data_IF_758906353372
#
_entry.id   IF_758906353372
#
_cell.length_a   1.000
_cell.length_b   1.000
_cell.length_c   1.000
_cell.angle_alpha   90.00
_cell.angle_beta   90.00
_cell.angle_gamma   90.00
#
_symmetry.space_group_name_H-M   'P 1'
#
loop_
_entity.id
_entity.type
_entity.pdbx_description
1 polymer ?
#
# COMPACT_ATOMS: atom_id res chain seq x y z
N UNK A 1 -17.22 13.16 16.15
CA UNK A 1 -16.05 13.14 15.15
C UNK A 1 -14.92 12.35 16.13
N UNK A 2 -14.66 11.43 15.47
CA UNK A 2 -13.63 10.19 16.07
C UNK A 2 -12.35 11.11 16.00
N UNK A 3 -11.53 11.32 17.07
CA UNK A 3 -10.21 12.16 17.06
C UNK A 3 -8.97 10.93 16.84
N UNK A 4 -9.29 10.07 16.39
CA UNK A 4 -8.49 8.56 15.89
C UNK A 4 -8.60 8.44 14.77
N UNK A 5 -6.97 8.97 13.58
CA UNK A 5 -7.11 8.32 12.31
C UNK A 5 -6.10 7.18 12.14
N UNK A 6 -6.79 5.91 11.09
CA UNK A 6 -5.14 4.95 10.90
C UNK A 6 -5.19 5.20 9.31
N UNK A 7 -4.21 5.67 8.90
CA UNK A 7 -3.61 6.04 7.85
C UNK A 7 -2.45 4.34 7.01
N UNK A 8 -3.20 4.23 6.08
CA UNK A 8 -2.29 2.83 5.82
C UNK A 8 -1.89 3.59 3.96
N UNK A 9 -0.77 3.21 4.12
CA UNK A 9 0.11 3.24 2.56
C UNK A 9 0.05 2.15 2.30
N UNK A 10 -0.77 2.00 0.92
CA UNK A 10 -0.29 0.55 -0.06
C UNK A 10 -0.02 1.17 -1.07
N UNK A 11 1.30 -0.03 -1.84
CA UNK A 11 1.55 0.48 -2.93
C UNK A 11 1.02 -0.53 -3.97
N UNK A 12 0.97 -0.24 -5.16
CA UNK A 12 0.43 -0.61 -6.07
C UNK A 12 1.55 -2.07 -6.08
N UNK A 13 0.82 -3.04 -6.67
CA UNK A 13 1.72 -4.41 -6.86
C UNK A 13 1.34 -5.11 -8.20
N UNK A 14 2.64 -4.07 -9.39
CA UNK A 14 2.46 -5.11 -10.94
C UNK A 14 3.49 -6.12 -10.78
N UNK A 15 2.81 -7.23 -11.71
CA UNK A 15 2.80 -8.27 -12.12
C UNK A 15 4.44 -8.28 -12.99
N UNK A 16 6.00 -8.26 -12.63
CA UNK A 16 7.13 -7.97 -13.47
C UNK A 16 7.63 -6.47 -12.52
N UNK A 17 7.11 -5.71 -11.60
CA UNK A 17 7.93 -5.01 -11.07
C UNK A 17 8.10 -5.19 -9.30
N UNK A 18 7.47 -5.69 -8.88
CA UNK A 18 7.63 -5.75 -6.77
C UNK A 18 8.37 -6.85 -6.70
N UNK A 19 9.43 -6.40 -5.37
CA UNK A 19 10.22 -6.72 -4.69
C UNK A 19 11.33 -7.67 -5.63
N UNK A 20 12.07 -7.15 -6.35
CA UNK A 20 13.27 -8.10 -6.96
C UNK A 20 14.09 -8.86 -6.06
N UNK A 21 14.25 -8.39 -4.79
CA UNK A 21 15.06 -9.42 -3.83
C UNK A 21 14.29 -10.90 -3.14
N UNK A 22 13.14 -10.60 -3.35
CA UNK A 22 12.43 -11.42 -2.86
C UNK A 22 12.03 -12.12 -4.27
N UNK A 23 11.83 -12.06 -5.12
CA UNK A 23 11.02 -12.60 -6.94
C UNK A 23 11.97 -13.56 -6.71
N UNK A 24 13.72 -13.30 -6.53
CA UNK A 24 14.85 -13.83 -6.94
C UNK A 24 14.97 -15.15 -6.12
N UNK A 25 14.09 -15.65 -5.27
CA UNK A 25 14.15 -16.25 -4.33
C UNK A 25 12.60 -17.21 -4.60
N UNK A 26 11.57 -16.85 -4.35
CA UNK A 26 10.61 -17.43 -4.39
C UNK A 26 9.71 -17.33 -6.15
N UNK A 27 10.28 -16.66 -7.14
CA UNK A 27 10.05 -16.13 -7.81
C UNK A 27 8.90 -15.07 -7.84
N UNK A 28 8.41 -14.08 -9.07
CA UNK A 28 6.97 -13.33 -9.19
C UNK A 28 6.20 -13.66 -8.84
N UNK A 29 5.29 -15.08 -8.50
CA UNK A 29 3.86 -14.94 -8.05
C UNK A 29 4.25 -15.39 -6.98
N UNK A 30 5.38 -16.28 -6.36
CA UNK A 30 5.44 -16.50 -4.88
C UNK A 30 5.29 -14.52 -3.73
N UNK A 31 6.17 -14.05 -4.82
CA UNK A 31 6.59 -12.87 -3.84
C UNK A 31 4.95 -11.82 -4.18
N UNK A 32 4.41 -11.93 -5.10
CA UNK A 32 2.91 -11.88 -5.50
C UNK A 32 1.76 -11.95 -4.48
N UNK A 33 2.02 -13.26 -4.29
CA UNK A 33 1.13 -13.89 -3.10
C UNK A 33 0.92 -13.87 -2.07
N UNK A 34 2.55 -13.48 -1.41
CA UNK A 34 3.09 -13.43 -0.06
C UNK A 34 2.48 -11.63 -0.05
N UNK A 35 2.70 -10.64 -0.61
CA UNK A 35 2.37 -9.25 -0.72
C UNK A 35 0.57 -9.33 -0.51
N UNK A 36 -0.10 -10.09 -1.41
CA UNK A 36 -1.65 -9.68 -1.25
C UNK A 36 -1.81 -10.27 0.05
N UNK A 37 -1.32 -11.52 0.97
CA UNK A 37 -1.79 -11.96 2.21
C UNK A 37 -0.90 -10.85 3.34
N UNK A 38 -0.27 -10.38 3.27
CA UNK A 38 0.28 -9.18 3.73
C UNK A 38 -0.67 -8.06 3.81
N UNK A 39 -1.68 -7.88 2.89
CA UNK A 39 -2.59 -6.78 2.56
C UNK A 39 -3.71 -6.99 3.45
N UNK A 40 -4.31 -8.54 3.00
CA UNK A 40 -5.20 -9.25 3.32
C UNK A 40 -5.36 -9.19 5.31
N UNK A 41 -4.07 -9.72 5.82
CA UNK A 41 -3.91 -9.40 7.14
C UNK A 41 -3.69 -8.02 7.88
N UNK A 42 -3.58 -6.86 6.98
CA UNK A 42 -3.46 -6.17 7.61
C UNK A 42 -5.02 -5.30 7.28
N UNK A 43 -5.91 -5.27 6.68
CA UNK A 43 -7.23 -5.56 6.04
C UNK A 43 -8.23 -5.94 7.23
N UNK A 44 -7.56 -7.00 7.85
CA UNK A 44 -8.20 -7.87 8.66
C UNK A 44 -8.44 -7.24 9.95
N UNK A 45 -6.91 -6.85 10.15
CA UNK A 45 -6.71 -6.28 11.69
C UNK A 45 -7.29 -5.05 11.75
N UNK A 46 -7.28 -3.96 11.00
CA UNK A 46 -7.87 -2.70 11.21
C UNK A 46 -9.36 -2.70 10.82
N UNK A 47 -9.73 -3.68 10.64
CA UNK A 47 -11.70 -3.77 10.64
C UNK A 47 -12.23 -3.59 11.78
N UNK A 48 -11.29 -3.98 12.58
CA UNK A 48 -12.14 -4.25 13.79
C UNK A 48 -11.27 -3.05 14.93
N UNK A 49 -10.73 -2.45 14.63
CA UNK A 49 -10.21 -0.89 15.09
C UNK A 49 -11.15 0.07 15.09
N UNK A 50 -11.92 0.90 16.16
CA UNK A 50 -12.95 1.92 16.17
C UNK A 50 -11.97 3.00 15.79
N UNK A 51 -11.27 3.48 14.86
CA UNK A 51 -11.20 4.55 14.11
C UNK A 51 -11.50 5.00 12.69
N UNK A 52 -11.22 6.25 12.20
CA UNK A 52 -11.24 6.64 11.03
C UNK A 52 -10.17 5.81 10.32
N UNK A 53 -10.50 5.55 8.65
CA UNK A 53 -9.59 4.85 7.99
C UNK A 53 -9.43 5.47 6.79
N UNK A 54 -7.93 5.44 6.14
CA UNK A 54 -8.28 6.29 5.16
C UNK A 54 -6.02 5.16 4.36
N UNK A 55 -7.04 4.90 3.29
CA UNK A 55 -5.67 4.23 2.41
C UNK A 55 -5.67 5.10 1.27
N UNK A 56 -4.41 5.21 1.37
CA UNK A 56 -3.23 5.81 0.24
C UNK A 56 -2.52 5.11 -0.57
N UNK A 57 -2.67 4.89 -1.68
CA UNK A 57 -2.35 4.15 -3.04
C UNK A 57 -1.33 5.05 -3.59
N UNK A 58 0.28 4.20 -4.37
CA UNK A 58 0.89 4.62 -4.60
C UNK A 58 0.71 5.19 -6.15
N UNK A 59 -0.10 4.35 -6.55
CA UNK A 59 -0.21 4.77 -8.41
C UNK A 59 -1.98 4.86 -8.59
N UNK A 60 -2.37 3.68 -8.19
CA UNK A 60 -4.02 3.80 -8.40
C UNK A 60 -5.03 2.46 -7.59
N UNK A 61 -5.80 3.62 -7.57
CA UNK A 61 -6.89 3.12 -6.36
C UNK A 61 -7.18 1.80 -6.93
N UNK A 62 -7.52 0.48 -6.39
CA UNK A 62 -7.60 -0.95 -5.82
C UNK A 62 -9.08 -1.04 -5.59
N UNK A 63 -10.21 -1.35 -6.16
CA UNK A 63 -11.57 -1.37 -5.73
C UNK A 63 -12.00 -2.52 -5.15
N UNK A 64 -11.21 -3.54 -5.47
CA UNK A 64 -11.54 -4.70 -4.62
C UNK A 64 -11.23 -5.03 -3.44
N UNK A 65 -10.18 -4.51 -2.70
CA UNK A 65 -9.79 -4.22 -1.37
C UNK A 65 -9.83 -3.15 -0.70
N UNK A 66 -10.43 -3.34 0.70
CA UNK A 66 -10.66 -1.67 1.24
C UNK A 66 -12.47 -1.24 1.15
N UNK A 67 -13.08 -1.87 0.80
CA UNK A 67 -13.88 -1.61 0.07
C UNK A 67 -15.19 -0.73 0.65
N UNK A 68 -15.12 -0.69 2.21
CA UNK A 68 -15.66 0.24 2.81
C UNK A 68 -14.55 1.57 3.86
N UNK A 69 -13.31 1.49 3.20
CA UNK A 69 -12.53 3.11 3.57
C UNK A 69 -12.36 4.06 1.97
N UNK A 70 -12.19 4.94 2.89
CA UNK A 70 -12.01 5.71 2.37
C UNK A 70 -10.52 6.18 1.09
N UNK A 71 -10.39 5.79 -0.01
CA UNK A 71 -9.12 5.04 -0.78
C UNK A 71 -8.84 6.72 -1.52
N UNK A 72 -7.27 7.20 -1.27
CA UNK A 72 -7.01 8.13 -2.46
C UNK A 72 -5.60 7.83 -3.02
N UNK A 73 -5.00 8.25 -4.47
CA UNK A 73 -3.50 8.17 -4.51
C UNK A 73 -2.92 9.10 -3.90
N UNK A 74 -1.92 8.39 -3.31
CA UNK A 74 -0.87 9.48 -3.08
C UNK A 74 -0.53 10.54 -4.34
N UNK A 75 -0.65 11.77 -3.42
CA UNK A 75 0.04 13.30 -4.67
C UNK A 75 1.30 13.98 -3.80
N UNK A 76 2.45 13.80 -4.35
CA UNK A 76 3.71 14.55 -4.09
C UNK A 76 4.77 14.71 -4.50
N UNK A 77 5.34 15.34 -4.51
CA UNK A 77 6.53 15.42 -5.16
C UNK A 77 7.86 14.73 -4.70
N UNK A 78 8.30 13.63 -5.25
CA UNK A 78 9.79 12.99 -4.84
C UNK A 78 10.57 13.76 -4.90
N UNK A 79 10.85 14.52 -3.69
CA UNK A 79 12.06 15.36 -3.47
C UNK A 79 13.16 14.64 -3.19
N UNK A 80 13.85 14.61 -4.59
CA UNK A 80 15.33 13.79 -4.62
C UNK A 80 16.08 14.53 -3.72
N UNK A 81 16.95 13.71 -3.14
CA UNK A 81 17.85 14.37 -1.78
C UNK A 81 19.24 15.18 -2.28
N UNK A 82 19.41 15.19 -3.61
CA UNK A 82 20.25 15.77 -4.31
C UNK A 82 20.37 16.73 -5.96
N UNK A 83 19.27 17.30 -6.27
CA UNK A 83 18.82 17.90 -7.02
C UNK A 83 19.45 19.32 -6.93
N UNK A 84 20.00 19.52 -6.04
CA UNK A 84 20.11 21.06 -5.77
C UNK A 84 21.89 20.99 -5.11
N UNK A 85 22.72 20.30 -5.47
CA UNK A 85 24.11 20.39 -5.69
C UNK A 85 24.51 20.61 -7.29
N UNK A 86 23.89 21.27 -8.06
CA UNK A 86 24.69 21.83 -9.13
C UNK A 86 23.94 23.48 -9.39
#
# INVERSE_FOLDING_TARGET
MNKELVIVFVKNIKLGKVKTRLAATIGNQGAFDVYTQLVDVTEKAIKTIKADKRIYFSEAVVENTWKNNVKAVQQGEVRRPYESCF
#
